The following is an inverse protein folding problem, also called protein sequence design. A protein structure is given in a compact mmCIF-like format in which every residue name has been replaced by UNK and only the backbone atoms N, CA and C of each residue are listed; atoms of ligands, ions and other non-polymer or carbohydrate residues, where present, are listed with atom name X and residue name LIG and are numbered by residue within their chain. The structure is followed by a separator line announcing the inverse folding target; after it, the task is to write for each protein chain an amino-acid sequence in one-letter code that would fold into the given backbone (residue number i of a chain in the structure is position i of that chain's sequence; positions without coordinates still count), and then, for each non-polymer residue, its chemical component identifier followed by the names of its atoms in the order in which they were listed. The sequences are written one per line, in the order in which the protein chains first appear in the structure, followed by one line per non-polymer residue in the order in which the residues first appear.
data_IF_730247215522
#
_entry.id   IF_730247215522
#
_cell.length_a   1.000
_cell.length_b   1.000
_cell.length_c   1.000
_cell.angle_alpha   90.00
_cell.angle_beta   90.00
_cell.angle_gamma   90.00
#
_symmetry.space_group_name_H-M   'P 1'
#
loop_
_entity.id
_entity.type
_entity.pdbx_description
1 polymer ?
#
# COMPACT_ATOMS: atom_id res chain seq x y z
N UNK A 1 51.68 -2.68 59.09
CA UNK A 1 51.14 -3.19 57.75
C UNK A 1 49.44 -2.93 57.54
N UNK A 2 48.49 -2.45 56.96
CA UNK A 2 47.69 -2.63 56.59
C UNK A 2 47.29 -0.74 55.82
N UNK A 3 47.05 -1.37 54.54
CA UNK A 3 46.34 -0.48 53.63
C UNK A 3 45.77 -1.46 52.34
N UNK A 4 44.22 -1.20 53.03
CA UNK A 4 43.16 -0.63 52.39
C UNK A 4 43.05 -1.82 50.89
N UNK A 5 41.54 -2.91 51.35
CA UNK A 5 41.14 -3.46 50.01
C UNK A 5 40.25 -2.33 49.08
N UNK A 6 40.51 -2.16 47.95
CA UNK A 6 40.23 -1.39 46.70
C UNK A 6 38.98 -2.45 46.17
N UNK A 7 37.61 -1.86 46.31
CA UNK A 7 36.34 -2.34 45.85
C UNK A 7 36.45 -1.89 44.12
N UNK A 8 36.46 -3.07 43.63
CA UNK A 8 35.69 -2.25 41.80
C UNK A 8 34.14 -2.84 42.06
N UNK A 9 33.76 -1.54 41.86
CA UNK A 9 32.45 -1.78 41.23
C UNK A 9 32.09 -1.96 39.67
N UNK A 10 32.22 -3.11 39.17
CA UNK A 10 32.20 -3.30 37.43
C UNK A 10 30.27 -3.17 37.54
N UNK A 11 30.03 -2.00 36.75
CA UNK A 11 28.67 -1.63 36.11
C UNK A 11 28.78 -2.21 34.88
N UNK A 12 28.07 -3.48 35.08
CA UNK A 12 27.50 -4.26 33.99
C UNK A 12 26.16 -2.95 33.48
N UNK A 13 26.46 -2.82 31.92
CA UNK A 13 25.58 -2.08 31.37
C UNK A 13 25.25 -3.01 30.70
N UNK A 14 24.29 -3.71 30.69
CA UNK A 14 23.12 -4.79 30.20
C UNK A 14 22.78 -3.56 28.85
N UNK A 15 23.74 -3.61 27.71
CA UNK A 15 22.54 -2.56 26.71
C UNK A 15 21.32 -4.11 25.72
N UNK A 16 20.28 -3.55 26.28
CA UNK A 16 19.50 -3.67 25.85
C UNK A 16 19.15 -3.07 24.34
N UNK A 17 19.31 -4.07 23.46
CA UNK A 17 18.81 -3.68 21.73
C UNK A 17 17.64 -3.11 22.37
N UNK A 18 17.43 -2.07 21.84
CA UNK A 18 16.02 -1.49 21.76
C UNK A 18 15.38 -1.84 20.49
N UNK A 19 14.66 -3.25 19.95
CA UNK A 19 14.33 -3.36 19.35
C UNK A 19 12.93 -2.67 19.09
N UNK A 20 13.14 -1.93 17.60
CA UNK A 20 12.52 -0.97 16.70
C UNK A 20 11.15 -1.58 16.39
N UNK A 21 10.11 -1.80 17.71
CA UNK A 21 8.86 -2.38 17.37
C UNK A 21 7.99 -1.87 16.82
N UNK A 22 7.23 -2.53 15.71
CA UNK A 22 6.68 -1.72 14.99
C UNK A 22 5.34 -1.11 15.40
N UNK A 23 4.84 0.02 15.52
CA UNK A 23 3.42 0.48 16.03
C UNK A 23 2.22 0.05 15.47
N UNK A 24 1.21 -0.51 15.56
CA UNK A 24 0.02 -0.41 15.35
C UNK A 24 -0.77 0.41 15.66
N UNK A 25 -1.57 0.83 14.97
CA UNK A 25 -1.62 0.52 13.38
C UNK A 25 -1.28 1.78 12.88
N UNK A 26 -0.95 1.61 11.54
CA UNK A 26 0.03 2.28 10.76
C UNK A 26 -1.25 3.81 10.48
N UNK A 27 -2.49 2.96 9.70
CA UNK A 27 -3.29 4.00 9.30
C UNK A 27 -4.48 4.51 10.03
N UNK A 28 -4.96 4.90 10.82
CA UNK A 28 -6.41 5.33 11.61
C UNK A 28 -6.71 7.01 11.95
N UNK A 29 -7.59 7.19 10.66
CA UNK A 29 -8.94 6.38 10.07
C UNK A 29 -8.16 5.47 9.24
N UNK A 30 -9.43 5.22 8.19
CA UNK A 30 -9.14 4.96 6.76
C UNK A 30 -7.78 3.90 6.33
N UNK A 31 -7.64 2.99 7.17
CA UNK A 31 -6.81 1.87 7.01
C UNK A 31 -6.69 0.42 6.09
N UNK A 32 -8.37 0.52 5.98
CA UNK A 32 -8.90 -0.42 5.23
C UNK A 32 -8.00 -1.08 3.98
N UNK A 33 -7.83 -2.80 3.60
CA UNK A 33 -6.98 -2.99 2.30
C UNK A 33 -6.12 -2.44 1.94
N UNK A 34 -4.91 -2.63 3.16
CA UNK A 34 -3.58 -2.09 2.94
C UNK A 34 -3.03 -2.81 1.80
N UNK A 35 -2.52 -1.92 0.45
CA UNK A 35 -1.56 -2.87 0.05
C UNK A 35 -0.07 -1.91 0.01
N UNK A 36 0.72 -2.51 0.03
CA UNK A 36 2.37 -1.98 0.10
C UNK A 36 3.14 -2.28 -1.04
N UNK A 37 3.88 -1.76 -1.76
CA UNK A 37 4.96 -1.65 -2.70
C UNK A 37 6.24 -1.03 -2.33
N UNK A 38 7.67 -1.46 -1.90
CA UNK A 38 8.51 -1.24 -1.85
C UNK A 38 9.44 -0.99 -3.07
N UNK A 39 9.84 0.26 -3.19
CA UNK A 39 10.47 0.61 -4.91
C UNK A 39 11.76 1.85 -4.71
N UNK A 40 12.64 2.17 -5.21
CA UNK A 40 13.52 3.39 -5.39
C UNK A 40 13.77 3.69 -3.72
N UNK A 41 13.84 3.05 -2.41
CA UNK A 41 13.91 3.49 -1.34
C UNK A 41 12.45 3.94 -0.70
N UNK A 42 11.60 3.67 -1.08
CA UNK A 42 10.73 3.82 -0.79
C UNK A 42 9.62 2.76 -1.01
N UNK A 43 8.46 2.99 0.61
CA UNK A 43 7.39 2.53 1.09
C UNK A 43 6.19 3.11 -0.08
N UNK A 44 5.21 2.66 -0.49
CA UNK A 44 4.24 2.43 -0.74
C UNK A 44 3.20 2.27 -0.60
N UNK A 45 2.19 3.16 0.01
CA UNK A 45 1.06 2.86 1.08
C UNK A 45 -0.01 3.14 0.22
N UNK A 46 -0.97 2.17 -0.33
CA UNK A 46 -2.40 2.57 -0.57
C UNK A 46 -3.60 1.88 -0.03
N UNK A 47 -4.82 2.53 0.25
CA UNK A 47 -5.71 2.13 0.93
C UNK A 47 -7.06 2.29 0.78
N UNK A 48 -8.03 1.53 0.84
CA UNK A 48 -9.38 2.03 0.40
C UNK A 48 -9.88 3.17 1.04
N UNK A 49 -10.30 4.33 -0.23
CA UNK A 49 -10.82 6.09 0.46
C UNK A 49 -12.38 5.89 0.39
N UNK A 50 -12.37 5.50 -0.76
CA UNK A 50 -14.25 5.22 -1.25
C UNK A 50 -14.43 6.01 -2.31
N UNK A 51 -13.76 7.06 -2.23
CA UNK A 51 -13.87 7.78 -3.51
C UNK A 51 -12.49 8.23 -4.69
N UNK A 52 -11.64 7.74 -4.42
CA UNK A 52 -10.12 7.51 -5.33
C UNK A 52 -9.05 6.81 -4.92
N UNK A 53 -8.41 6.86 -6.10
CA UNK A 53 -7.19 5.88 -5.76
C UNK A 53 -5.86 7.15 -5.53
N UNK A 54 -5.71 6.63 -3.60
CA UNK A 54 -4.48 7.57 -2.72
C UNK A 54 -3.15 7.25 -2.62
N UNK A 55 -2.36 7.27 -2.62
CA UNK A 55 -0.72 6.49 -2.19
C UNK A 55 -0.21 7.69 -1.46
N UNK A 56 0.08 7.12 -0.70
CA UNK A 56 1.29 7.82 0.87
C UNK A 56 2.40 6.84 0.11
N UNK A 57 4.27 7.65 0.64
CA UNK A 57 4.98 7.12 1.25
C UNK A 57 5.37 7.38 1.76
N UNK A 58 6.95 6.87 2.26
CA UNK A 58 8.06 7.52 2.94
C UNK A 58 8.83 6.20 2.75
N UNK A 59 10.33 6.73 3.31
CA UNK A 59 11.19 5.85 3.56
C UNK A 59 11.43 4.92 4.40
N UNK A 60 10.65 4.99 5.42
CA UNK A 60 10.45 3.57 6.47
C UNK A 60 8.78 3.26 6.87
N UNK A 61 8.26 2.36 6.93
CA UNK A 61 7.42 1.92 7.20
C UNK A 61 6.48 2.68 8.47
N UNK A 62 6.99 3.23 9.31
CA UNK A 62 6.79 4.06 10.46
C UNK A 62 6.44 5.04 9.99
N UNK A 63 7.17 6.12 9.25
CA UNK A 63 6.92 7.18 8.75
C UNK A 63 5.28 7.40 7.69
N UNK A 64 5.01 5.86 7.09
CA UNK A 64 3.75 6.23 6.92
C UNK A 64 2.73 6.42 7.24
N UNK A 65 3.15 6.53 8.58
CA UNK A 65 1.67 7.01 9.53
C UNK A 65 1.24 8.45 9.69
N UNK A 66 2.00 9.12 9.42
CA UNK A 66 2.14 10.58 8.72
C UNK A 66 2.30 11.19 7.49
N UNK A 67 2.79 10.00 6.29
CA UNK A 67 3.20 10.18 4.90
C UNK A 67 1.97 11.41 4.48
N UNK A 68 2.35 12.77 3.69
CA UNK A 68 1.58 12.89 2.60
C UNK A 68 1.11 11.91 1.74
N UNK A 69 -0.29 11.97 1.77
CA UNK A 69 -1.19 11.41 0.63
C UNK A 69 -1.47 11.92 -0.34
N UNK A 70 -1.49 11.76 -1.86
CA UNK A 70 -1.63 11.87 -3.26
C UNK A 70 -2.47 10.99 -3.79
N UNK A 71 -3.90 12.20 -4.22
CA UNK A 71 -4.68 11.25 -5.26
C UNK A 71 -3.85 10.90 -7.13
N UNK A 72 -3.63 9.58 -7.13
CA UNK A 72 -3.42 9.82 -8.10
C UNK A 72 -4.00 9.31 -9.20
N UNK A 73 -4.90 9.06 -8.89
CA UNK A 73 -6.52 9.15 -10.03
C UNK A 73 -7.76 9.26 -9.21
N UNK A 74 -8.80 9.72 -10.07
CA UNK A 74 -10.06 9.80 -9.61
C UNK A 74 -10.84 9.54 -10.73
N UNK A 75 -12.39 10.09 -10.86
CA UNK A 75 -13.39 9.48 -11.76
C UNK A 75 -14.24 10.20 -11.42
N UNK A 76 -15.20 10.65 -12.81
CA UNK A 76 -16.56 10.72 -12.43
C UNK A 76 -17.91 10.22 -13.52
N UNK A 77 -16.82 9.23 -14.10
CA UNK A 77 -17.55 8.30 -15.00
C UNK A 77 -18.49 7.46 -13.78
N UNK A 78 -19.90 7.43 -13.84
CA UNK A 78 -20.85 6.63 -13.26
C UNK A 78 -20.65 5.48 -13.14
N UNK A 79 -20.17 5.16 -13.81
CA UNK A 79 -19.74 3.16 -13.51
C UNK A 79 -18.54 2.87 -12.79
N UNK A 80 -17.70 4.19 -12.43
CA UNK A 80 -16.24 3.87 -12.15
C UNK A 80 -15.74 5.01 -11.04
N UNK A 81 -16.77 5.92 -10.52
CA UNK A 81 -16.60 7.06 -9.44
C UNK A 81 -16.48 6.82 -8.56
N UNK A 82 -17.17 5.64 -7.71
CA UNK A 82 -17.59 5.59 -6.87
C UNK A 82 -17.42 4.42 -6.11
N UNK A 83 -17.27 4.12 -4.87
CA UNK A 83 -17.32 2.95 -4.24
C UNK A 83 -16.22 2.38 -3.87
N UNK A 84 -14.52 3.61 -4.31
CA UNK A 84 -13.40 2.70 -4.77
C UNK A 84 -12.71 2.10 -3.70
N UNK A 85 -12.18 1.07 -4.07
CA UNK A 85 -11.99 0.21 -2.53
C UNK A 85 -10.59 -1.31 -3.72
N UNK A 86 -9.75 -0.96 -2.27
CA UNK A 86 -8.63 -2.31 -2.40
C UNK A 86 -7.90 -2.16 -3.71
N UNK A 87 -7.34 -0.57 -3.60
CA UNK A 87 -5.93 -0.33 -5.06
C UNK A 87 -4.80 -1.28 -4.74
N UNK A 88 -4.35 -1.61 -5.27
CA UNK A 88 -3.12 -2.33 -5.88
C UNK A 88 -1.99 -2.33 -6.79
N UNK A 89 -0.71 -1.74 -6.34
CA UNK A 89 -0.19 -1.31 -7.40
C UNK A 89 0.98 -1.86 -7.84
N UNK A 90 0.82 -2.44 -9.14
CA UNK A 90 1.74 -3.76 -9.88
C UNK A 90 2.84 -3.34 -10.92
N UNK A 91 4.35 -3.40 -10.91
CA UNK A 91 5.05 -3.30 -11.94
C UNK A 91 5.10 -4.68 -12.54
N UNK A 92 5.13 -4.22 -14.16
CA UNK A 92 4.69 -5.44 -15.11
C UNK A 92 5.37 -4.74 -16.35
N UNK A 93 5.88 -5.95 -16.86
CA UNK A 93 6.22 -5.24 -18.45
C UNK A 93 6.92 -3.98 -19.03
N UNK A 94 7.86 -3.70 -17.76
CA UNK A 94 8.56 -2.05 -18.19
C UNK A 94 7.34 -0.86 -17.49
N UNK A 95 6.19 -0.94 -16.94
CA UNK A 95 4.92 -0.13 -16.60
C UNK A 95 4.34 -0.50 -15.50
N UNK A 96 4.26 0.47 -14.66
CA UNK A 96 3.04 0.60 -13.73
C UNK A 96 1.65 0.76 -13.54
N UNK A 97 1.06 -0.39 -12.97
CA UNK A 97 -0.25 -0.67 -13.05
C UNK A 97 -1.14 -0.94 -11.32
N UNK A 98 -2.52 -0.06 -11.60
CA UNK A 98 -3.17 0.18 -10.23
C UNK A 98 -4.12 -0.82 -10.89
N UNK A 99 -4.61 -2.05 -9.67
CA UNK A 99 -6.14 -2.73 -9.53
C UNK A 99 -6.60 -1.87 -9.00
N UNK A 100 -7.73 -1.48 -9.32
CA UNK A 100 -8.63 -1.16 -8.02
C UNK A 100 -10.38 -1.74 -8.32
N UNK A 101 -11.16 -1.53 -7.22
CA UNK A 101 -12.52 -2.45 -7.42
C UNK A 101 -13.37 -0.78 -7.65
N UNK A 102 -14.26 -0.08 -8.44
CA UNK A 102 -14.96 0.29 -8.12
C UNK A 102 -16.37 0.58 -9.02
N UNK A 103 -17.59 1.32 -8.83
CA UNK A 103 -18.79 1.06 -9.27
C UNK A 103 -19.68 2.87 -9.52
N UNK A 104 -21.07 2.52 -9.41
CA UNK A 104 -21.89 3.39 -9.03
C UNK A 104 -21.72 3.78 -7.40
N UNK A 105 -22.39 5.04 -7.80
CA UNK A 105 -22.87 5.51 -6.68
C UNK A 105 -24.47 4.94 -5.47
N UNK A 106 -24.84 4.52 -6.14
CA UNK A 106 -26.33 3.94 -5.90
C UNK A 106 -26.68 2.80 -5.21
N UNK A 107 -25.63 1.99 -5.53
CA UNK A 107 -25.21 0.32 -4.57
C UNK A 107 -23.96 0.10 -5.33
N UNK A 108 -23.77 -0.94 -4.14
CA UNK A 108 -22.32 -1.67 -3.76
C UNK A 108 -22.74 -3.23 -5.10
N UNK A 109 -23.61 -3.13 -6.21
CA UNK A 109 -23.87 -4.15 -6.78
C UNK A 109 -23.30 -4.09 -8.37
N UNK A 110 -23.01 -3.14 -7.97
CA UNK A 110 -22.32 -2.58 -9.94
C UNK A 110 -21.08 -2.81 -9.24
N UNK A 111 -20.28 -3.29 -8.85
CA UNK A 111 -18.38 -3.29 -9.01
C UNK A 111 -18.14 -4.27 -9.33
N UNK A 112 -16.74 -3.45 -10.20
CA UNK A 112 -15.86 -4.49 -10.86
C UNK A 112 -15.08 -3.72 -10.52
N UNK A 113 -13.91 -4.93 -11.00
CA UNK A 113 -12.57 -4.35 -11.64
C UNK A 113 -12.11 -3.53 -12.39
N UNK A 114 -10.99 -2.71 -12.28
CA UNK A 114 -10.41 -1.94 -13.03
C UNK A 114 -9.23 -1.46 -12.99
N UNK A 115 -8.86 -1.38 -13.88
CA UNK A 115 -7.39 -1.01 -13.89
C UNK A 115 -6.40 0.22 -14.72
N UNK A 116 -5.95 1.02 -13.70
CA UNK A 116 -4.64 2.12 -14.54
C UNK A 116 -3.54 1.99 -15.01
N UNK A 117 -3.05 2.76 -15.48
CA UNK A 117 -1.73 2.77 -16.29
C UNK A 117 -0.94 4.01 -15.71
N UNK A 118 0.22 3.90 -15.32
CA UNK A 118 1.02 5.39 -14.58
C UNK A 118 2.43 5.07 -15.45
N UNK A 119 3.12 6.35 -14.44
CA UNK A 119 4.33 6.74 -15.37
C UNK A 119 5.62 5.61 -15.09
N UNK A 120 6.77 6.33 -14.76
CA UNK A 120 7.72 5.64 -14.33
C UNK A 120 7.90 5.62 -12.81
N UNK A 121 6.91 6.28 -11.79
CA UNK A 121 7.40 5.11 -10.51
C UNK A 121 6.02 5.41 -10.21
N UNK A 122 5.45 4.54 -8.66
CA UNK A 122 4.11 4.78 -7.91
C UNK A 122 3.48 6.05 -7.71
N UNK A 123 4.39 6.76 -7.63
CA UNK A 123 3.96 8.41 -6.74
C UNK A 123 3.78 9.14 -8.03
N UNK A 124 3.11 8.85 -9.69
CA UNK A 124 2.94 9.22 -10.77
C UNK A 124 1.36 9.67 -10.69
N UNK A 125 1.02 10.32 -11.56
CA UNK A 125 -0.75 10.16 -11.93
C UNK A 125 -0.92 9.05 -13.06
N UNK A 126 -2.25 8.45 -12.79
CA UNK A 126 -2.58 7.05 -13.08
C UNK A 126 -3.91 7.50 -14.65
N UNK A 127 -3.33 6.81 -15.58
CA UNK A 127 -4.72 7.27 -16.71
C UNK A 127 -5.49 5.81 -16.46
N UNK A 128 -7.14 5.97 -16.58
CA UNK A 128 -7.70 4.72 -16.72
C UNK A 128 -7.56 3.48 -17.97
N UNK A 129 -7.45 2.68 -17.64
CA UNK A 129 -7.19 1.38 -18.79
C UNK A 129 -8.26 0.78 -19.19
N UNK A 130 -8.92 0.58 -18.46
CA UNK A 130 -10.10 -0.44 -18.63
C UNK A 130 -10.55 -0.86 -17.35
N UNK A 131 -12.00 -1.70 -17.60
CA UNK A 131 -12.70 -2.78 -17.04
C UNK A 131 -11.95 -3.75 -17.45
N UNK A 132 -12.29 -5.24 -16.50
CA UNK A 132 -11.25 -6.21 -16.48
C UNK A 132 -12.14 -7.45 -16.56
N UNK A 133 -13.59 -7.35 -16.16
CA UNK A 133 -14.71 -8.12 -16.61
C UNK A 133 -15.89 -7.35 -15.84
N UNK A 134 -17.14 -8.73 -16.90
CA UNK A 134 -18.52 -7.47 -16.95
C UNK A 134 -19.30 -8.33 -15.86
N UNK A 135 -18.31 -9.21 -14.88
CA UNK A 135 -19.32 -9.57 -13.70
C UNK A 135 -18.70 -9.42 -12.60
N UNK A 136 -19.49 -8.92 -11.35
CA UNK A 136 -19.14 -8.83 -10.28
C UNK A 136 -18.19 -9.31 -9.51
N UNK A 137 -17.34 -8.47 -9.34
CA UNK A 137 -15.86 -8.75 -9.10
C UNK A 137 -15.21 -7.76 -8.15
N UNK A 138 -14.06 -7.75 -7.78
CA UNK A 138 -13.60 -7.12 -6.32
C UNK A 138 -12.19 -7.81 -6.06
N UNK A 139 -11.30 -6.98 -5.35
CA UNK A 139 -10.06 -7.18 -4.88
C UNK A 139 -9.09 -7.45 -5.37
N UNK A 140 -8.66 -7.22 -6.83
CA UNK A 140 -7.87 -7.68 -7.51
C UNK A 140 -6.24 -7.32 -7.32
N UNK A 141 -5.85 -8.85 -7.04
CA UNK A 141 -4.32 -8.48 -7.01
C UNK A 141 -3.16 -9.62 -8.33
N UNK A 142 -2.29 -9.46 -8.42
CA UNK A 142 -1.42 -10.09 -9.18
C UNK A 142 -0.45 -11.03 -8.25
N UNK A 143 -0.73 -12.03 -8.82
CA UNK A 143 0.10 -13.25 -8.48
C UNK A 143 1.18 -13.88 -9.51
N UNK A 144 2.28 -13.73 -9.08
CA UNK A 144 3.54 -13.84 -9.75
C UNK A 144 4.55 -15.37 -9.71
N UNK A 145 4.80 -16.06 -10.79
CA UNK A 145 5.36 -17.30 -10.44
C UNK A 145 6.99 -17.26 -11.96
N UNK A 146 7.86 -17.52 -10.97
CA UNK A 146 9.29 -17.81 -11.50
C UNK A 146 9.23 -18.45 -13.06
N UNK A 147 8.45 -19.35 -13.21
CA UNK A 147 8.46 -20.50 -14.73
C UNK A 147 7.14 -20.17 -15.43
N UNK A 148 6.53 -19.62 -14.67
CA UNK A 148 4.49 -19.43 -15.13
C UNK A 148 4.59 -17.89 -15.47
N UNK A 149 3.16 -17.66 -16.26
CA UNK A 149 2.92 -16.54 -16.63
C UNK A 149 2.47 -15.94 -15.58
N UNK A 150 2.11 -14.56 -15.37
CA UNK A 150 1.16 -13.32 -14.18
C UNK A 150 -0.22 -13.98 -14.18
N UNK A 151 -0.68 -14.28 -13.24
CA UNK A 151 -1.80 -14.44 -13.01
C UNK A 151 -2.80 -13.23 -12.18
N UNK A 152 -4.08 -13.04 -12.85
CA UNK A 152 -4.64 -12.17 -11.96
C UNK A 152 -5.80 -13.04 -10.83
N UNK A 153 -5.73 -12.86 -9.61
CA UNK A 153 -6.42 -13.53 -8.83
C UNK A 153 -7.85 -11.63 -8.07
N UNK A 154 -9.02 -12.72 -7.81
CA UNK A 154 -9.80 -11.72 -7.14
C UNK A 154 -11.11 -12.43 -6.75
N UNK A 155 -12.37 -11.64 -6.36
CA UNK A 155 -13.42 -12.19 -5.90
C UNK A 155 -14.19 -11.94 -6.27
#
# INVERSE_FOLDING_TARGET
MRNKAVSIFIAFLAFCSLSLAWTNPIRKPSGSDPFIVHTGGYYYLLTTTWSDVEISRSTTVAGLKTATKKVVYSSITSSRCCNVWAPEVHYLGGKWYIYYTAGESASLDAQRLHVLTGGTSPWDDYTYTGQLTNEWSIDGSVIRFNDYENYLLFS
#
